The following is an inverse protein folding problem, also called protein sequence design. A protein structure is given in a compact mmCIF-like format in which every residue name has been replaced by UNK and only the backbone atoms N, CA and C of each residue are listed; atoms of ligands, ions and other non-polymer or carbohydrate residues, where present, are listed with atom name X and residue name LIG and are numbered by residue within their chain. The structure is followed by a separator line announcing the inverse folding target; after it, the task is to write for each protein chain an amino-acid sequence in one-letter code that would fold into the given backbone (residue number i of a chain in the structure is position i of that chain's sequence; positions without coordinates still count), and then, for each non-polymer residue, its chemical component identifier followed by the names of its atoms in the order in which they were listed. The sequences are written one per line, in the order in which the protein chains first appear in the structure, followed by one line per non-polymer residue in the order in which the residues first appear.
data_IF_552540188275
#
_entry.id   IF_552540188275
#
_cell.length_a   1.000
_cell.length_b   1.000
_cell.length_c   1.000
_cell.angle_alpha   90.00
_cell.angle_beta   90.00
_cell.angle_gamma   90.00
#
_symmetry.space_group_name_H-M   'P 1'
#
loop_
_entity.id
_entity.type
_entity.pdbx_description
1 polymer ?
#
# COMPACT_ATOMS: atom_id res chain seq x y z
N UNK A 1 -35.47 20.75 -64.23
CA UNK A 1 -34.85 20.45 -63.03
C UNK A 1 -33.72 19.87 -63.11
N UNK A 2 -32.19 21.18 -63.40
CA UNK A 2 -31.11 20.71 -63.62
C UNK A 2 -30.38 20.57 -62.01
N UNK A 3 -30.58 19.24 -61.75
CA UNK A 3 -29.77 19.31 -59.88
C UNK A 3 -28.44 19.53 -60.10
N UNK A 4 -28.31 19.94 -59.11
CA UNK A 4 -26.71 20.65 -58.75
C UNK A 4 -26.02 19.68 -58.08
N UNK A 5 -25.56 18.48 -59.51
CA UNK A 5 -24.44 17.49 -59.13
C UNK A 5 -23.12 17.85 -58.32
N UNK A 6 -22.72 19.39 -58.56
CA UNK A 6 -21.68 19.54 -58.11
C UNK A 6 -22.11 19.31 -56.38
N UNK A 7 -23.09 19.93 -55.76
CA UNK A 7 -23.24 19.82 -54.19
C UNK A 7 -23.49 18.79 -54.00
N UNK A 8 -23.93 17.60 -54.01
CA UNK A 8 -23.90 16.68 -53.70
C UNK A 8 -22.98 15.61 -53.50
N UNK A 9 -21.94 16.00 -54.34
CA UNK A 9 -20.34 15.16 -54.90
C UNK A 9 -19.67 15.91 -53.69
N UNK A 10 -19.60 16.91 -53.04
CA UNK A 10 -19.00 18.13 -52.24
C UNK A 10 -19.78 17.47 -50.65
N UNK A 11 -20.87 17.12 -50.65
CA UNK A 11 -21.58 16.81 -49.66
C UNK A 11 -21.04 15.39 -48.90
N UNK A 12 -20.78 14.32 -50.30
CA UNK A 12 -20.79 13.23 -50.42
C UNK A 12 -18.64 12.91 -49.26
N UNK A 13 -18.31 13.62 -50.37
CA UNK A 13 -16.73 13.90 -49.82
C UNK A 13 -16.58 14.19 -48.37
N UNK A 14 -17.15 15.10 -47.85
CA UNK A 14 -17.22 15.73 -46.59
C UNK A 14 -17.51 14.86 -45.39
N UNK A 15 -18.65 13.58 -45.88
CA UNK A 15 -18.84 13.07 -45.20
C UNK A 15 -18.00 11.52 -45.04
N UNK A 16 -16.93 10.98 -46.43
CA UNK A 16 -16.32 10.39 -45.97
C UNK A 16 -15.52 10.46 -45.30
N UNK A 17 -14.37 11.57 -45.66
CA UNK A 17 -13.68 12.61 -44.81
C UNK A 17 -13.86 12.25 -43.71
N UNK A 18 -14.78 12.55 -42.24
CA UNK A 18 -15.58 12.53 -41.46
C UNK A 18 -14.93 11.19 -40.53
N UNK A 19 -16.31 10.27 -41.94
CA UNK A 19 -15.79 9.20 -41.55
C UNK A 19 -14.45 8.47 -40.78
N UNK A 20 -13.76 8.68 -41.80
CA UNK A 20 -12.45 8.05 -42.21
C UNK A 20 -11.68 8.91 -40.46
N UNK A 21 -11.88 10.18 -40.39
CA UNK A 21 -11.66 10.87 -39.50
C UNK A 21 -11.87 10.02 -38.15
N UNK A 22 -13.02 9.93 -37.90
CA UNK A 22 -13.99 8.91 -37.06
C UNK A 22 -13.22 7.68 -36.41
N UNK A 23 -12.90 6.76 -37.60
CA UNK A 23 -12.61 5.44 -37.59
C UNK A 23 -11.18 5.18 -37.05
N UNK A 24 -10.38 6.74 -37.49
CA UNK A 24 -8.94 7.02 -37.14
C UNK A 24 -8.58 7.16 -35.91
N UNK A 25 -9.56 8.16 -35.22
CA UNK A 25 -9.90 8.26 -33.83
C UNK A 25 -10.11 7.15 -32.94
N UNK A 26 -11.39 6.45 -33.09
CA UNK A 26 -11.57 5.47 -32.34
C UNK A 26 -10.29 4.00 -32.45
N UNK A 27 -9.46 3.86 -33.61
CA UNK A 27 -8.72 2.91 -33.26
C UNK A 27 -6.98 3.30 -33.05
N UNK A 28 -6.89 4.45 -33.00
CA UNK A 28 -5.67 5.63 -32.00
C UNK A 28 -6.14 5.29 -30.59
N UNK A 29 -7.51 5.59 -30.07
CA UNK A 29 -8.06 5.66 -28.60
C UNK A 29 -7.87 4.10 -28.13
N UNK A 30 -8.11 3.09 -29.05
CA UNK A 30 -8.11 1.32 -28.88
C UNK A 30 -6.84 0.98 -28.72
N UNK A 31 -6.37 1.84 -28.96
CA UNK A 31 -4.66 1.22 -29.68
C UNK A 31 -3.65 1.85 -28.74
N UNK A 32 -3.70 2.96 -28.43
CA UNK A 32 -3.04 3.39 -27.34
C UNK A 32 -2.69 3.12 -25.70
N UNK A 33 -3.75 2.59 -25.25
CA UNK A 33 -3.72 2.01 -23.99
C UNK A 33 -2.92 0.55 -24.16
N UNK A 34 -3.04 -0.15 -25.06
CA UNK A 34 -1.96 -1.57 -25.48
C UNK A 34 -0.80 -1.25 -25.47
N UNK A 35 -0.49 -0.13 -26.44
CA UNK A 35 1.08 0.24 -26.49
C UNK A 35 1.93 0.66 -24.92
N UNK A 36 0.65 1.70 -24.55
CA UNK A 36 1.25 1.98 -22.60
C UNK A 36 1.55 1.26 -22.23
N UNK A 37 0.36 -0.03 -21.90
CA UNK A 37 0.56 -1.28 -21.09
C UNK A 37 1.99 -1.87 -21.57
N UNK A 38 2.39 -2.24 -22.79
CA UNK A 38 3.85 -2.90 -23.68
C UNK A 38 4.87 -1.93 -22.96
N UNK A 39 5.06 -0.78 -23.21
CA UNK A 39 5.77 -0.04 -23.07
C UNK A 39 6.32 -0.10 -21.12
N UNK A 40 4.84 0.14 -20.40
CA UNK A 40 5.04 0.51 -18.69
C UNK A 40 5.90 -1.15 -18.63
N UNK A 41 5.56 -2.07 -18.97
CA UNK A 41 5.60 -3.54 -18.16
C UNK A 41 7.20 -3.75 -18.77
N UNK A 42 7.26 -3.24 -20.03
CA UNK A 42 8.99 -3.29 -20.21
C UNK A 42 9.66 -2.65 -19.73
N UNK A 43 9.86 -1.41 -18.88
CA UNK A 43 10.80 -0.35 -18.46
C UNK A 43 10.23 -0.80 -16.90
N UNK A 44 9.05 -1.66 -16.25
CA UNK A 44 9.40 -2.21 -15.26
C UNK A 44 10.04 -3.29 -14.91
N UNK A 45 10.03 -4.34 -15.93
CA UNK A 45 11.24 -5.75 -16.03
C UNK A 45 12.88 -5.35 -16.18
N UNK A 46 12.81 -3.74 -17.10
CA UNK A 46 14.00 -3.35 -17.21
C UNK A 46 14.87 -2.92 -15.85
N UNK A 47 14.23 -2.26 -15.22
CA UNK A 47 14.46 -1.65 -13.48
C UNK A 47 14.49 -2.74 -12.71
N UNK A 48 13.73 -3.45 -12.65
CA UNK A 48 13.24 -4.61 -11.50
C UNK A 48 14.84 -5.71 -11.85
N UNK A 49 15.27 -5.66 -13.39
CA UNK A 49 16.62 -6.74 -13.85
C UNK A 49 17.77 -5.86 -13.16
N UNK A 50 17.86 -4.45 -13.62
CA UNK A 50 18.81 -3.92 -13.22
C UNK A 50 19.10 -3.55 -11.72
N UNK A 51 18.20 -3.50 -10.42
CA UNK A 51 18.18 -3.50 -9.47
C UNK A 51 18.39 -4.94 -9.01
N UNK A 52 17.94 -6.37 -9.49
CA UNK A 52 18.77 -7.82 -8.99
C UNK A 52 20.19 -7.37 -9.59
N UNK A 53 20.74 -6.67 -10.23
CA UNK A 53 22.39 -6.99 -11.39
C UNK A 53 23.01 -5.99 -10.03
N UNK A 54 22.19 -4.47 -9.67
CA UNK A 54 22.88 -4.00 -8.51
C UNK A 54 23.19 -4.55 -7.17
N UNK A 55 22.11 -5.01 -7.14
CA UNK A 55 22.32 -6.18 -5.59
C UNK A 55 23.31 -7.05 -5.88
N UNK A 56 23.79 -7.71 -7.15
CA UNK A 56 24.85 -8.78 -6.85
C UNK A 56 25.99 -7.84 -7.33
N UNK A 57 26.06 -6.58 -7.69
CA UNK A 57 27.30 -6.18 -7.65
C UNK A 57 27.75 -5.29 -6.17
N UNK A 58 26.45 -5.08 -5.29
CA UNK A 58 27.00 -4.72 -3.74
C UNK A 58 27.42 -6.12 -3.21
N UNK A 59 27.11 -7.01 -3.05
CA UNK A 59 27.19 -8.20 -2.83
C UNK A 59 28.81 -8.51 -2.89
N UNK A 60 29.37 -8.28 -4.25
CA UNK A 60 30.71 -8.60 -4.46
C UNK A 60 31.55 -7.72 -4.28
N UNK A 61 30.94 -6.26 -4.28
CA UNK A 61 32.03 -5.45 -3.85
C UNK A 61 31.72 -5.63 -2.03
N UNK A 62 30.79 -5.88 -1.07
CA UNK A 62 30.85 -6.35 -0.12
C UNK A 62 31.84 -7.23 0.39
N UNK A 63 32.53 -8.22 -0.74
CA UNK A 63 33.00 -9.45 -0.70
C UNK A 63 34.49 -8.83 -0.71
N UNK A 64 34.93 -8.49 -1.59
CA UNK A 64 36.10 -7.82 -1.87
C UNK A 64 36.81 -7.18 -0.86
N UNK A 65 35.90 -6.41 0.67
CA UNK A 65 37.03 -6.18 1.83
C UNK A 65 36.43 -4.68 1.27
N UNK A 66 37.37 -3.35 2.37
CA UNK A 66 36.64 -2.21 2.75
C UNK A 66 37.60 -1.60 1.49
N UNK A 67 37.23 -0.77 0.98
CA UNK A 67 38.04 0.36 0.37
C UNK A 67 37.38 -0.17 -1.09
N UNK A 68 36.80 -1.05 -1.30
CA UNK A 68 36.36 -1.68 -2.64
C UNK A 68 34.97 -0.80 -3.43
N UNK A 69 35.14 -0.13 -4.06
CA UNK A 69 34.04 1.03 -5.32
C UNK A 69 33.86 0.13 -6.09
N UNK A 70 32.32 0.66 -7.18
CA UNK A 70 31.87 0.37 -8.46
C UNK A 70 31.21 1.49 -8.86
N UNK A 71 30.93 1.69 -9.86
CA UNK A 71 30.60 2.77 -10.31
C UNK A 71 29.15 2.11 -11.81
N UNK A 72 28.03 2.09 -11.27
CA UNK A 72 27.12 1.21 -11.83
C UNK A 72 25.96 2.14 -12.94
N UNK A 73 26.20 2.24 -14.24
CA UNK A 73 25.06 3.20 -14.65
C UNK A 73 23.44 2.66 -14.17
N UNK A 74 22.67 3.52 -13.47
CA UNK A 74 21.51 3.21 -13.45
C UNK A 74 20.66 3.84 -14.53
N UNK A 75 19.83 3.38 -15.32
CA UNK A 75 18.66 4.54 -16.83
C UNK A 75 17.60 4.49 -16.24
N UNK A 76 17.02 5.32 -15.52
CA UNK A 76 15.39 5.19 -15.30
C UNK A 76 14.72 6.16 -16.61
N UNK A 77 13.80 5.00 -16.91
CA UNK A 77 13.65 5.69 -17.69
C UNK A 77 12.08 6.23 -17.50
N UNK A 78 11.72 5.57 -16.53
CA UNK A 78 9.97 6.03 -15.63
C UNK A 78 10.15 5.63 -13.99
N UNK A 79 9.38 6.63 -13.90
CA UNK A 79 9.16 6.50 -12.35
C UNK A 79 10.13 7.23 -11.46
N UNK A 80 10.08 7.23 -9.88
CA UNK A 80 10.78 8.04 -9.57
C UNK A 80 12.23 6.81 -8.44
N UNK A 81 13.07 7.14 -8.56
CA UNK A 81 14.37 6.81 -7.44
C UNK A 81 14.62 7.31 -6.63
N UNK A 82 14.94 6.74 -5.64
CA UNK A 82 14.95 7.68 -4.00
C UNK A 82 15.66 6.62 -3.23
N UNK A 83 17.04 7.44 -2.81
CA UNK A 83 17.66 6.40 -1.79
C UNK A 83 17.22 7.48 -0.51
N UNK A 84 16.66 6.39 0.60
CA UNK A 84 16.35 7.16 2.18
C UNK A 84 16.34 5.75 2.78
N UNK A 85 17.37 6.00 4.12
CA UNK A 85 17.23 5.19 5.35
C UNK A 85 18.21 3.91 5.14
N UNK A 86 18.95 4.05 4.05
CA UNK A 86 19.72 2.95 3.63
C UNK A 86 19.42 1.83 2.78
N UNK A 87 18.10 2.38 1.74
CA UNK A 87 17.30 1.89 0.93
C UNK A 87 17.42 2.26 -0.25
N UNK A 88 17.17 1.79 -1.60
CA UNK A 88 17.31 2.29 -2.69
C UNK A 88 15.70 2.00 -3.13
N UNK A 89 14.95 2.49 -3.37
CA UNK A 89 13.48 2.45 -3.46
C UNK A 89 13.05 3.39 -4.90
N UNK A 90 12.69 2.76 -5.85
CA UNK A 90 11.72 2.89 -7.16
C UNK A 90 10.52 2.96 -7.35
N UNK A 91 9.61 3.71 -7.48
CA UNK A 91 8.65 3.92 -7.61
C UNK A 91 7.91 4.35 -8.93
N UNK A 92 6.90 3.62 -9.09
CA UNK A 92 6.20 3.45 -10.85
C UNK A 92 4.73 4.07 -10.66
N UNK A 93 4.38 4.74 -11.11
CA UNK A 93 2.59 4.98 -10.95
C UNK A 93 2.15 4.69 -12.24
N UNK A 94 1.38 3.51 -12.39
CA UNK A 94 1.01 3.28 -13.81
C UNK A 94 -0.18 2.93 -13.28
N UNK A 95 -1.64 3.21 -14.70
CA UNK A 95 -2.73 2.23 -14.63
C UNK A 95 -3.45 1.17 -15.23
N UNK A 96 -1.48 0.33 -15.72
CA UNK A 96 -1.18 -1.21 -15.93
C UNK A 96 -1.05 -1.73 -15.10
N UNK A 97 -1.90 -3.04 -14.46
CA UNK A 97 -1.81 -4.21 -13.73
C UNK A 97 -0.38 -4.84 -14.21
N UNK A 98 0.94 -4.55 -13.37
CA UNK A 98 2.40 -5.39 -13.89
C UNK A 98 2.15 -6.45 -13.00
N UNK A 99 1.88 -6.36 -11.53
CA UNK A 99 1.78 -7.10 -10.70
C UNK A 99 0.79 -7.48 -9.83
N UNK A 100 -0.18 -8.47 -8.98
CA UNK A 100 -1.30 -8.16 -8.53
C UNK A 100 -1.73 -7.49 -7.36
N UNK A 101 -2.14 -6.77 -7.43
CA UNK A 101 -2.13 -5.54 -6.42
C UNK A 101 -2.62 -6.19 -4.81
N UNK A 102 -1.48 -5.46 -4.29
CA UNK A 102 -1.65 -5.67 -2.52
C UNK A 102 -0.58 -6.80 -2.55
N UNK A 103 0.32 -7.54 -3.24
CA UNK A 103 1.13 -7.96 -3.46
C UNK A 103 2.32 -7.43 -3.04
N UNK A 104 3.33 -8.29 -1.82
CA UNK A 104 5.11 -8.08 -2.18
C UNK A 104 5.21 -9.70 -2.22
N UNK A 105 6.09 -9.31 -3.20
CA UNK A 105 7.44 -10.34 -3.51
C UNK A 105 8.73 -10.27 -3.13
N UNK A 106 9.12 -10.89 -2.40
CA UNK A 106 10.36 -10.43 -1.79
C UNK A 106 11.83 -11.52 -2.82
N UNK A 107 12.57 -10.94 -3.43
CA UNK A 107 13.50 -11.77 -4.96
C UNK A 107 14.94 -11.28 -4.20
N UNK A 108 15.41 -12.45 -2.67
CA UNK A 108 16.94 -11.68 -2.43
C UNK A 108 16.99 -10.72 -1.43
N UNK A 109 17.64 -9.92 -1.91
CA UNK A 109 17.34 -8.44 -1.29
C UNK A 109 16.40 -7.35 -1.86
N UNK A 110 15.85 -7.49 -3.04
CA UNK A 110 14.79 -6.82 -3.62
C UNK A 110 13.64 -7.00 -3.04
N UNK A 111 12.86 -6.00 -3.06
CA UNK A 111 11.18 -6.36 -2.50
C UNK A 111 10.54 -5.46 -3.55
N UNK A 112 9.73 -6.41 -4.30
CA UNK A 112 8.62 -5.89 -5.29
C UNK A 112 7.34 -5.29 -4.56
N UNK A 113 6.32 -4.95 -4.93
CA UNK A 113 5.34 -4.68 -4.15
C UNK A 113 4.75 -3.45 -4.93
N UNK A 114 2.95 -3.90 -5.29
CA UNK A 114 2.49 -3.25 -5.63
C UNK A 114 1.13 -2.94 -4.72
N UNK A 115 0.40 -1.38 -4.85
CA UNK A 115 -0.36 -1.41 -4.25
C UNK A 115 -0.27 -1.46 -2.38
N UNK A 116 0.80 -0.87 -2.18
CA UNK A 116 1.09 -0.77 -0.89
C UNK A 116 1.53 0.49 0.02
N UNK A 117 1.02 0.71 0.81
CA UNK A 117 0.77 2.53 1.32
C UNK A 117 0.65 2.01 3.04
N UNK A 118 0.81 1.28 3.61
CA UNK A 118 0.66 1.34 4.80
C UNK A 118 2.01 1.09 5.53
N UNK A 119 2.35 2.17 6.04
CA UNK A 119 3.09 2.43 7.00
C UNK A 119 2.90 2.46 8.95
N UNK A 120 3.69 1.07 9.35
CA UNK A 120 3.56 1.28 11.14
C UNK A 120 4.67 1.15 11.52
N UNK A 121 5.06 1.88 12.85
CA UNK A 121 5.92 2.13 13.80
C UNK A 121 5.39 2.62 15.38
N UNK A 122 6.47 2.08 15.87
CA UNK A 122 6.26 2.52 17.27
C UNK A 122 7.52 3.75 17.65
N UNK A 123 6.25 4.84 18.33
CA UNK A 123 6.87 5.90 18.87
C UNK A 123 6.55 6.08 19.99
N UNK A 124 7.67 6.19 20.81
CA UNK A 124 7.46 6.12 22.69
C UNK A 124 6.40 5.21 23.07
N UNK A 125 5.31 5.25 23.79
CA UNK A 125 4.32 4.81 24.29
C UNK A 125 2.90 4.53 23.36
N UNK A 126 3.28 4.97 21.55
CA UNK A 126 2.35 4.56 20.98
C UNK A 126 2.23 3.71 19.96
N UNK A 127 1.48 2.52 18.87
CA UNK A 127 1.62 2.57 17.83
C UNK A 127 0.89 2.96 16.80
N UNK A 128 1.68 4.05 15.80
CA UNK A 128 1.16 4.41 14.60
C UNK A 128 0.94 3.89 13.61
N UNK A 129 -0.19 3.47 13.06
CA UNK A 129 -0.37 2.76 11.63
C UNK A 129 -0.85 3.58 10.83
N UNK A 130 -0.75 3.94 9.50
CA UNK A 130 -1.35 4.56 8.29
C UNK A 130 -1.14 4.43 7.36
N UNK A 131 -1.98 4.24 5.97
CA UNK A 131 -1.72 4.34 4.62
C UNK A 131 -1.84 5.36 4.10
N UNK A 132 -2.51 5.95 3.16
CA UNK A 132 -2.43 7.00 2.34
C UNK A 132 -3.42 7.75 2.68
N UNK A 133 -4.70 6.89 3.63
CA UNK A 133 -6.16 7.82 3.78
C UNK A 133 -6.21 8.09 4.83
N UNK A 134 -5.40 7.09 6.00
CA UNK A 134 -6.19 7.24 7.43
C UNK A 134 -4.86 6.91 8.40
N UNK A 135 -4.66 7.27 9.38
CA UNK A 135 -4.02 7.21 10.51
C UNK A 135 -4.28 6.66 11.64
N UNK A 136 -3.99 5.81 12.55
CA UNK A 136 -4.55 5.08 13.52
C UNK A 136 -3.29 5.57 14.87
N UNK A 137 -3.50 5.84 15.76
CA UNK A 137 -3.15 6.01 17.10
C UNK A 137 -3.31 4.94 17.85
N UNK A 138 -3.03 4.12 18.57
CA UNK A 138 -2.79 3.47 19.24
C UNK A 138 -2.40 3.19 20.53
N UNK A 139 -2.93 2.81 21.55
CA UNK A 139 -2.26 2.62 22.93
C UNK A 139 -1.08 1.51 23.03
N UNK A 140 0.17 1.76 23.39
CA UNK A 140 0.93 0.57 23.99
C UNK A 140 0.75 0.18 25.52
N UNK A 141 0.05 -0.58 25.89
CA UNK A 141 -0.39 -1.54 27.17
C UNK A 141 0.62 -2.52 27.35
N UNK A 142 1.39 -2.50 28.65
CA UNK A 142 2.34 -3.94 29.52
C UNK A 142 2.73 -4.05 27.82
N UNK A 143 3.21 -5.75 27.93
CA UNK A 143 4.16 -6.36 27.31
C UNK A 143 3.43 -8.05 27.27
N UNK A 144 4.05 -8.61 26.55
CA UNK A 144 3.99 -10.34 26.58
C UNK A 144 4.06 -11.45 27.67
N UNK A 145 5.58 -10.12 28.50
CA UNK A 145 6.27 -10.62 29.04
C UNK A 145 5.70 -10.38 31.03
N UNK A 146 5.12 -8.81 30.96
CA UNK A 146 4.35 -8.22 31.57
C UNK A 146 3.11 -7.28 31.70
N UNK A 147 1.91 -7.69 32.00
CA UNK A 147 0.38 -7.77 31.78
C UNK A 147 0.10 -6.43 32.56
N UNK A 148 -0.57 -5.80 32.00
CA UNK A 148 -1.00 -4.56 32.72
C UNK A 148 -2.51 -4.34 32.75
N UNK A 149 -3.16 -3.56 33.24
CA UNK A 149 -4.48 -3.42 33.27
C UNK A 149 -4.63 -3.09 31.94
N UNK A 150 -5.38 -3.22 31.47
CA UNK A 150 -6.12 -3.23 29.71
C UNK A 150 -7.51 -2.50 29.55
N UNK A 151 -7.74 -2.06 29.15
CA UNK A 151 -9.32 -1.07 28.86
C UNK A 151 -9.20 -1.16 27.50
N UNK A 152 -10.02 -1.20 26.76
CA UNK A 152 -10.38 -2.18 25.29
C UNK A 152 -10.69 -0.48 24.70
N UNK A 153 -11.91 0.52 25.66
CA UNK A 153 -11.79 1.88 25.32
C UNK A 153 -10.79 2.80 25.03
N UNK A 154 -9.40 2.24 25.51
CA UNK A 154 -8.70 3.13 25.44
C UNK A 154 -7.11 2.87 24.79
N UNK A 155 -7.66 1.85 23.55
CA UNK A 155 -6.72 1.17 22.64
C UNK A 155 -6.14 2.17 21.73
N UNK A 156 -7.39 2.60 20.95
CA UNK A 156 -7.64 3.59 20.27
C UNK A 156 -7.52 5.01 20.76
N UNK A 157 -6.22 5.91 20.14
CA UNK A 157 -6.60 7.15 21.04
C UNK A 157 -6.94 8.46 19.65
N UNK A 158 -6.91 8.07 18.56
CA UNK A 158 -7.48 8.75 17.74
C UNK A 158 -7.17 8.15 16.32
N UNK A 159 -8.33 8.86 15.59
CA UNK A 159 -8.20 8.13 13.95
C UNK A 159 -8.24 9.92 13.15
N UNK A 160 -7.29 9.62 12.08
CA UNK A 160 -7.13 11.12 11.52
C UNK A 160 -7.26 10.55 10.11
N UNK A 161 -8.19 11.24 9.61
CA UNK A 161 -9.00 11.34 8.10
C UNK A 161 -8.25 12.24 7.78
N UNK A 162 -6.71 11.65 6.49
CA UNK A 162 -6.01 12.35 5.81
C UNK A 162 -7.09 13.18 4.40
N UNK A 163 -7.71 12.43 3.48
CA UNK A 163 -8.56 12.73 2.83
C UNK A 163 -9.42 14.01 2.98
N UNK A 164 -10.08 13.64 4.16
CA UNK A 164 -11.13 15.10 4.52
C UNK A 164 -9.86 16.49 6.10
N UNK A 165 -8.90 15.82 6.38
CA UNK A 165 -7.60 16.99 7.28
C UNK A 165 -8.81 16.78 8.81
N UNK A 166 -9.41 15.36 9.10
CA UNK A 166 -10.09 15.68 9.97
C UNK A 166 -10.04 14.74 11.54
N UNK A 167 -9.53 15.11 12.23
CA UNK A 167 -9.06 14.06 13.55
C UNK A 167 -10.32 13.83 14.19
N UNK A 168 -10.70 12.37 14.56
CA UNK A 168 -11.75 12.00 15.28
C UNK A 168 -11.14 11.50 16.31
N UNK A 169 -11.21 12.18 17.73
CA UNK A 169 -11.12 11.94 18.93
C UNK A 169 -12.13 11.27 19.39
N UNK A 170 -12.14 10.21 20.25
CA UNK A 170 -13.36 9.65 20.84
C UNK A 170 -13.13 8.12 21.37
N UNK A 171 -13.65 7.64 21.70
CA UNK A 171 -13.62 6.34 23.16
C UNK A 171 -14.07 5.61 22.12
N UNK A 172 -13.66 4.65 21.55
CA UNK A 172 -13.80 3.18 20.87
C UNK A 172 -13.47 2.36 21.72
N UNK A 173 -15.18 1.37 21.90
CA UNK A 173 -15.08 0.51 22.96
C UNK A 173 -15.46 -1.08 22.48
N UNK A 174 -14.56 -1.52 22.59
CA UNK A 174 -14.81 -3.43 22.05
C UNK A 174 -15.02 -4.08 23.15
N UNK A 175 -16.18 -5.03 23.01
CA UNK A 175 -16.66 -6.03 24.35
C UNK A 175 -16.68 -7.13 23.26
N UNK A 176 -16.56 -8.51 23.99
CA UNK A 176 -17.46 -9.58 23.66
C UNK A 176 -18.49 -10.07 24.36
N UNK A 177 -19.75 -10.48 24.20
CA UNK A 177 -20.74 -10.66 24.87
C UNK A 177 -21.17 -9.45 25.47
N UNK A 178 -20.70 -8.84 26.53
CA UNK A 178 -21.12 -7.67 27.37
C UNK A 178 -20.00 -7.17 27.78
N UNK A 179 -20.36 -5.73 28.49
CA UNK A 179 -19.37 -4.96 28.82
C UNK A 179 -18.73 -5.23 29.86
N UNK A 180 -18.72 -6.15 30.68
CA UNK A 180 -17.45 -7.12 31.40
C UNK A 180 -16.27 -7.33 31.18
N UNK A 181 -16.29 -7.80 29.41
CA UNK A 181 -15.26 -7.72 28.61
C UNK A 181 -14.24 -6.22 28.36
N UNK A 182 -14.86 -5.51 28.39
CA UNK A 182 -14.34 -4.41 28.33
C UNK A 182 -12.43 -3.72 29.29
N UNK A 183 -12.48 -4.54 30.33
CA UNK A 183 -11.58 -4.31 31.67
C UNK A 183 -10.58 -5.74 31.54
N UNK A 184 -9.32 -5.65 31.80
CA UNK A 184 -8.92 -6.94 32.23
C UNK A 184 -7.54 -6.43 32.29
N UNK A 185 -7.02 -7.42 32.39
CA UNK A 185 -5.15 -7.37 32.47
C UNK A 185 -4.82 -8.38 30.77
N UNK A 186 -3.78 -7.86 30.62
CA UNK A 186 -3.33 -7.50 28.81
C UNK A 186 -2.22 -6.84 28.52
N UNK A 187 -1.81 -6.89 27.31
CA UNK A 187 -0.85 -6.23 26.60
C UNK A 187 -1.25 -5.95 24.97
N UNK A 188 -0.79 -4.89 24.54
CA UNK A 188 -1.06 -4.40 23.00
C UNK A 188 0.82 -4.39 22.64
N UNK A 189 0.01 -5.32 21.01
CA UNK A 189 1.72 -5.08 20.25
C UNK A 189 1.54 -5.07 18.73
N UNK A 190 2.24 -4.11 18.39
CA UNK A 190 2.32 -4.36 16.79
C UNK A 190 2.84 -5.71 16.02
N UNK A 191 2.03 -6.35 15.54
CA UNK A 191 2.63 -7.62 14.61
C UNK A 191 3.42 -7.47 13.64
N UNK A 192 3.34 -6.13 12.82
CA UNK A 192 4.26 -5.57 11.67
C UNK A 192 4.63 -4.31 11.52
N UNK A 193 6.47 -4.07 11.69
CA UNK A 193 6.31 -2.92 11.68
C UNK A 193 7.48 -2.83 10.34
N UNK A 194 7.35 -1.71 9.53
CA UNK A 194 7.88 -1.14 8.75
C UNK A 194 7.19 -0.21 7.97
N UNK A 195 7.71 0.09 6.70
CA UNK A 195 7.30 0.93 5.55
C UNK A 195 6.64 -0.03 4.52
N UNK A 196 5.58 0.75 3.65
CA UNK A 196 5.06 0.15 2.40
C UNK A 196 4.68 -1.24 2.48
N UNK A 197 4.12 -1.19 3.47
CA UNK A 197 3.50 -2.55 3.89
C UNK A 197 2.32 -2.68 3.09
N UNK A 198 1.75 -3.86 3.35
CA UNK A 198 0.46 -4.58 2.63
C UNK A 198 -0.67 -4.51 3.32
N UNK A 199 -0.33 -4.57 4.52
CA UNK A 199 -1.21 -4.36 6.00
C UNK A 199 -0.29 -3.96 6.91
N UNK A 200 -0.87 -3.68 8.63
CA UNK A 200 -0.78 -3.60 9.57
C UNK A 200 -1.27 -4.00 10.82
N UNK A 201 -0.93 -5.23 11.71
CA UNK A 201 -2.10 -4.97 12.62
C UNK A 201 -1.90 -4.87 13.59
N UNK A 202 -2.45 -4.48 15.07
CA UNK A 202 -2.44 -3.91 16.33
C UNK A 202 -2.87 -5.18 17.29
N UNK A 203 -2.33 -5.99 17.89
CA UNK A 203 -2.66 -7.38 18.65
C UNK A 203 -3.44 -6.45 19.98
N UNK A 204 -4.23 -6.33 20.26
CA UNK A 204 -4.78 -6.33 22.15
C UNK A 204 -4.91 -7.53 22.83
N UNK A 205 -4.10 -8.42 23.44
CA UNK A 205 -4.47 -9.29 24.28
C UNK A 205 -5.35 -8.96 25.35
N UNK A 206 -6.35 -9.44 25.90
CA UNK A 206 -7.46 -8.95 26.90
C UNK A 206 -7.54 -10.01 28.06
N UNK A 207 -6.90 -10.29 28.79
CA UNK A 207 -7.33 -11.33 29.69
C UNK A 207 -7.87 -11.35 31.12
N UNK A 208 -9.46 -11.20 31.55
CA UNK A 208 -10.42 -11.25 32.67
C UNK A 208 -11.09 -12.22 33.16
N UNK A 209 -11.47 -12.77 34.38
CA UNK A 209 -11.99 -13.60 34.86
C UNK A 209 -13.06 -14.11 34.31
N UNK A 210 -13.52 -13.76 33.57
CA UNK A 210 -14.68 -14.27 32.66
C UNK A 210 -14.22 -14.98 31.27
N UNK A 211 -13.30 -14.14 30.38
CA UNK A 211 -13.08 -14.68 29.27
C UNK A 211 -11.17 -13.91 29.13
N UNK A 212 -11.12 -14.73 27.92
CA UNK A 212 -9.76 -14.56 27.28
C UNK A 212 -9.78 -14.36 26.05
N UNK A 213 -9.32 -13.61 25.04
CA UNK A 213 -9.66 -13.15 23.73
C UNK A 213 -8.12 -12.21 23.20
N UNK A 214 -8.03 -11.72 21.85
CA UNK A 214 -7.01 -11.29 21.42
C UNK A 214 -8.13 -10.48 19.96
N UNK A 215 -7.90 -9.62 19.94
CA UNK A 215 -8.40 -8.24 19.72
C UNK A 215 -7.53 -7.58 18.47
N UNK A 216 -7.66 -7.98 17.13
CA UNK A 216 -6.61 -7.58 15.92
C UNK A 216 -7.27 -6.59 15.52
N UNK A 217 -6.81 -5.61 15.18
CA UNK A 217 -7.08 -4.06 14.58
C UNK A 217 -6.22 -4.09 13.12
N UNK A 218 -6.43 -4.40 12.31
CA UNK A 218 -6.05 -4.15 11.17
C UNK A 218 -6.21 -3.35 9.93
N UNK A 219 -5.45 -2.36 9.76
CA UNK A 219 -5.03 -1.14 8.50
C UNK A 219 -4.68 -1.72 7.02
N UNK A 220 -5.48 -2.03 5.93
CA UNK A 220 -5.12 -2.29 5.20
C UNK A 220 -4.86 -1.54 3.63
N UNK A 221 -3.80 -1.86 3.00
CA UNK A 221 -3.41 -0.64 1.56
C UNK A 221 -4.87 0.19 0.76
N UNK A 222 -4.46 0.89 0.62
CA UNK A 222 -5.15 2.12 0.60
C UNK A 222 -6.72 2.06 0.46
N UNK A 223 -6.95 1.42 1.64
CA UNK A 223 -8.43 1.26 2.59
C UNK A 223 -8.66 2.59 3.17
N UNK A 224 -9.78 3.57 3.59
CA UNK A 224 -10.57 4.52 4.69
C UNK A 224 -10.24 3.41 5.66
N UNK A 225 -11.02 2.59 5.94
CA UNK A 225 -11.55 2.03 7.11
C UNK A 225 -10.36 0.46 7.65
N UNK A 226 -10.49 0.63 8.62
CA UNK A 226 -9.72 -0.84 9.74
C UNK A 226 -10.56 -1.96 9.56
N UNK A 227 -10.34 -3.17 10.28
CA UNK A 227 -10.78 -4.20 10.61
C UNK A 227 -10.92 -4.30 11.64
N UNK A 228 -11.42 -4.76 12.60
CA UNK A 228 -11.59 -5.66 13.92
C UNK A 228 -11.88 -6.69 14.00
N UNK A 229 -10.95 -7.76 14.34
CA UNK A 229 -11.62 -9.04 14.58
C UNK A 229 -11.31 -9.73 16.31
N UNK A 230 -11.89 -10.69 16.53
CA UNK A 230 -11.66 -10.78 17.35
C UNK A 230 -10.88 -12.32 16.78
N UNK A 231 -10.00 -13.13 18.03
CA UNK A 231 -9.67 -14.64 17.79
C UNK A 231 -8.87 -15.14 19.40
N UNK A 232 -8.37 -16.42 19.56
CA UNK A 232 -8.58 -17.08 20.76
C UNK A 232 -9.45 -16.43 21.81
N UNK A 233 -10.60 -16.57 20.99
CA UNK A 233 -11.90 -16.78 22.12
C UNK A 233 -11.74 -17.59 23.11
N UNK A 234 -11.69 -17.55 24.53
CA UNK A 234 -11.75 -18.85 25.57
C UNK A 234 -12.97 -18.17 26.90
N UNK A 235 -13.66 -18.61 27.11
CA UNK A 235 -14.76 -18.71 28.02
C UNK A 235 -14.28 -19.14 29.37
N UNK A 236 -13.72 -18.87 30.32
CA UNK A 236 -13.84 -19.26 31.92
C UNK A 236 -14.61 -19.19 32.94
#
# INVERSE_FOLDING_TARGET
MRSNKKGVIWVSTVIYVMIAIVVMVIVLEAGLPLIKGITEKSAFNKIRDTLVLLDKQIQQVASEGQGSQRVIPIEITDGELSVKNQKLRWKLETGTQLIDSRTRTELGNLVIASGVDVDAELVADYFIVQNSRIKINFSKIGSSSNFTRINTSTIINNIFFKDSNVQTNGTFTFFVNDSSSINGTGYTSLEDEGTSLTSASVKAHVNNSLVEYDLILTLDSKTDFFRAAIENYKQK
#
